data_IF_550298409867
#
_entry.id   IF_550298409867
#
_cell.length_a   1.000
_cell.length_b   1.000
_cell.length_c   1.000
_cell.angle_alpha   90.00
_cell.angle_beta   90.00
_cell.angle_gamma   90.00
#
_symmetry.space_group_name_H-M   'P 1'
#
loop_
_entity.id
_entity.type
_entity.pdbx_description
1 polymer ?
#
# COMPACT_ATOMS: atom_id res chain seq x y z
N UNK A 1 -6.22 -3.24 0.11
CA UNK A 1 -7.38 -4.60 0.55
C UNK A 1 -7.40 -4.71 1.88
N UNK A 2 -6.56 -4.16 2.69
CA UNK A 2 -7.08 -4.42 4.18
C UNK A 2 -8.19 -3.19 4.51
N UNK A 3 -8.70 -2.33 3.86
CA UNK A 3 -10.00 -1.58 3.69
C UNK A 3 -11.16 -2.28 2.80
N UNK A 4 -10.94 -3.11 2.32
CA UNK A 4 -12.33 -3.51 1.52
C UNK A 4 -12.18 -4.58 2.66
N UNK A 5 -11.46 -5.58 2.97
CA UNK A 5 -11.38 -6.58 4.37
C UNK A 5 -12.12 -5.85 5.63
N UNK A 6 -11.47 -4.61 5.82
CA UNK A 6 -12.66 -3.98 7.34
C UNK A 6 -14.10 -3.69 6.81
N UNK A 7 -14.26 -3.16 5.62
CA UNK A 7 -15.47 -3.40 5.00
C UNK A 7 -16.13 -4.39 4.93
N UNK A 8 -15.79 -5.02 4.65
CA UNK A 8 -16.41 -7.02 4.88
C UNK A 8 -17.10 -7.39 6.43
N UNK A 9 -15.98 -6.87 7.15
CA UNK A 9 -15.94 -7.33 8.46
C UNK A 9 -16.90 -6.21 9.40
N UNK A 10 -16.80 -5.27 9.11
CA UNK A 10 -18.52 -4.55 9.72
C UNK A 10 -19.42 -4.72 8.54
N UNK A 11 -19.95 -5.19 7.86
CA UNK A 11 -20.96 -5.67 6.99
C UNK A 11 -21.36 -6.96 7.59
N UNK A 12 -20.63 -8.21 7.83
CA UNK A 12 -20.50 -8.80 8.65
C UNK A 12 -21.56 -8.68 10.29
N UNK A 13 -20.79 -8.12 11.00
CA UNK A 13 -21.36 -7.95 12.23
C UNK A 13 -22.50 -6.46 12.10
N UNK A 14 -22.77 -5.88 11.23
CA UNK A 14 -23.61 -5.41 11.22
C UNK A 14 -24.16 -5.03 10.20
N UNK A 15 -25.54 -5.78 8.94
CA UNK A 15 -25.59 -5.55 8.17
C UNK A 15 -26.93 -4.37 7.22
N UNK A 16 -27.03 -3.72 8.15
CA UNK A 16 -27.47 -1.79 7.89
C UNK A 16 -26.28 -1.32 7.59
N UNK A 17 -25.24 -1.62 8.38
CA UNK A 17 -24.25 -0.51 8.30
C UNK A 17 -23.68 -0.41 6.80
N UNK A 18 -23.40 0.65 6.70
CA UNK A 18 -22.81 0.87 5.25
C UNK A 18 -21.39 1.67 5.38
N UNK A 19 -20.40 1.21 4.30
CA UNK A 19 -19.11 1.15 4.22
C UNK A 19 -18.99 1.83 2.79
N UNK A 20 -18.03 3.41 3.04
CA UNK A 20 -18.19 4.47 2.12
C UNK A 20 -15.94 4.00 1.91
N UNK A 21 -15.63 3.70 0.74
CA UNK A 21 -14.64 3.42 0.31
C UNK A 21 -13.90 4.58 -0.78
N UNK A 22 -13.63 5.22 -0.64
CA UNK A 22 -13.01 6.67 -1.44
C UNK A 22 -11.61 5.92 -1.39
N UNK A 23 -11.17 6.26 -2.86
CA UNK A 23 -9.82 5.59 -3.11
C UNK A 23 -9.85 6.48 -4.52
N UNK A 24 -7.92 6.58 -4.65
CA UNK A 24 -7.35 7.15 -6.07
C UNK A 24 -7.08 6.08 -6.86
N UNK A 25 -6.61 5.03 -6.51
CA UNK A 25 -6.62 4.08 -6.91
C UNK A 25 -6.58 2.08 -5.90
N UNK A 26 -6.97 1.42 -6.58
CA UNK A 26 -7.79 0.17 -5.85
C UNK A 26 -7.06 -1.07 -6.54
N UNK A 27 -5.81 -1.81 -5.66
CA UNK A 27 -5.18 -2.55 -6.19
C UNK A 27 -5.08 -4.02 -5.60
N UNK A 28 -5.37 -5.26 -6.27
CA UNK A 28 -6.26 -6.36 -5.82
C UNK A 28 -5.43 -7.49 -6.85
N UNK A 29 -4.02 -8.04 -6.35
CA UNK A 29 -3.43 -8.78 -7.14
C UNK A 29 -3.58 -9.92 -7.11
N UNK A 30 -3.21 -10.79 -7.92
CA UNK A 30 -3.45 -12.51 -7.87
C UNK A 30 -4.53 -12.86 -7.65
N UNK A 31 -5.10 -14.04 -6.58
CA UNK A 31 -6.37 -14.03 -6.63
C UNK A 31 -7.22 -12.89 -5.63
N UNK A 32 -7.09 -12.46 -4.89
CA UNK A 32 -7.74 -10.64 -4.45
C UNK A 32 -8.85 -10.35 -5.41
N UNK A 33 -8.30 -10.44 -6.91
CA UNK A 33 -9.81 -10.36 -7.57
C UNK A 33 -11.39 -10.82 -7.44
N UNK A 34 -11.32 -11.98 -7.13
CA UNK A 34 -12.11 -12.87 -6.54
C UNK A 34 -12.90 -11.92 -5.03
N UNK A 35 -12.12 -11.90 -4.27
CA UNK A 35 -12.68 -11.35 -2.90
C UNK A 35 -13.44 -9.41 -3.17
N UNK A 36 -12.35 -8.93 -4.19
CA UNK A 36 -13.16 -7.79 -4.83
C UNK A 36 -13.74 -7.80 -5.50
N UNK A 37 -14.62 -8.30 -5.96
CA UNK A 37 -15.63 -8.61 -6.68
C UNK A 37 -17.00 -9.32 -5.72
N UNK A 38 -16.92 -9.92 -4.60
CA UNK A 38 -17.46 -10.00 -3.84
C UNK A 38 -18.11 -8.75 -3.02
N UNK A 39 -17.01 -8.15 -2.53
CA UNK A 39 -17.28 -6.47 -2.30
C UNK A 39 -17.96 -5.77 -2.72
N UNK A 40 -18.12 -5.99 -4.17
CA UNK A 40 -18.62 -4.70 -5.08
C UNK A 40 -19.86 -5.44 -5.38
N UNK A 41 -20.18 -7.09 -4.73
CA UNK A 41 -21.67 -7.45 -4.60
C UNK A 41 -22.36 -7.48 -3.18
N UNK A 42 -21.73 -6.20 -2.25
CA UNK A 42 -22.67 -5.89 -1.54
C UNK A 42 -23.17 -5.01 -1.36
N UNK A 43 -24.26 -4.69 -1.39
CA UNK A 43 -25.43 -3.66 -1.40
C UNK A 43 -25.21 -2.50 -0.41
N UNK A 44 -24.23 -2.82 0.30
CA UNK A 44 -24.24 -2.23 1.37
C UNK A 44 -22.50 -1.14 1.56
N UNK A 45 -21.82 -1.70 0.37
CA UNK A 45 -20.30 -1.30 0.24
C UNK A 45 -20.36 -0.38 -0.76
N UNK A 46 -20.07 0.91 -0.86
CA UNK A 46 -19.99 1.77 -2.04
C UNK A 46 -18.34 2.18 -2.49
N UNK A 47 -18.14 1.83 -3.43
CA UNK A 47 -16.94 2.10 -4.00
C UNK A 47 -16.66 3.73 -4.62
N UNK A 48 -16.22 4.73 -4.30
CA UNK A 48 -16.53 6.15 -4.84
C UNK A 48 -14.51 6.47 -5.70
N UNK A 49 -14.40 6.54 -6.59
CA UNK A 49 -13.10 6.92 -7.10
C UNK A 49 -13.20 8.62 -6.92
N UNK A 50 -12.18 8.94 -6.58
CA UNK A 50 -11.90 10.31 -6.10
C UNK A 50 -10.70 11.01 -5.02
N UNK A 51 -10.88 12.38 -4.88
CA UNK A 51 -10.00 12.59 -3.53
C UNK A 51 -10.81 13.42 -2.44
N UNK A 52 -10.32 13.30 -1.53
CA UNK A 52 -10.89 13.94 -0.21
C UNK A 52 -10.55 15.22 -0.34
N UNK A 53 -11.75 16.33 -0.65
CA UNK A 53 -11.02 17.77 -0.58
C UNK A 53 -11.39 18.43 0.56
N UNK A 54 -12.33 17.52 1.34
CA UNK A 54 -12.86 18.32 2.94
C UNK A 54 -13.35 17.58 3.70
N UNK A 55 -13.34 17.49 5.34
CA UNK A 55 -13.45 16.75 6.20
C UNK A 55 -14.05 17.85 7.34
N UNK A 56 -15.69 18.08 7.31
CA UNK A 56 -15.59 18.80 8.48
C UNK A 56 -16.49 18.10 9.70
N UNK A 57 -16.42 18.00 11.06
CA UNK A 57 -17.44 17.59 11.86
C UNK A 57 -18.99 18.68 12.09
N UNK A 58 -20.05 18.25 12.07
CA UNK A 58 -21.51 18.90 11.83
C UNK A 58 -21.35 18.87 13.51
N UNK A 59 -22.72 19.96 13.96
CA UNK A 59 -22.76 20.31 15.30
C UNK A 59 -23.70 19.02 15.93
N UNK A 60 -24.03 17.81 15.44
CA UNK A 60 -24.56 16.67 15.85
C UNK A 60 -23.44 15.40 16.05
N UNK A 61 -22.06 15.95 15.47
CA UNK A 61 -21.18 15.25 15.55
C UNK A 61 -20.95 13.65 14.53
N UNK A 62 -22.16 14.06 13.38
CA UNK A 62 -22.08 13.48 11.85
C UNK A 62 -20.53 13.67 11.19
N UNK A 63 -19.87 13.17 10.37
CA UNK A 63 -18.84 14.15 9.48
C UNK A 63 -19.36 13.69 8.10
N UNK A 64 -19.33 15.58 7.47
CA UNK A 64 -19.29 15.96 6.66
C UNK A 64 -17.80 15.50 5.62
N UNK A 65 -18.14 14.76 4.92
CA UNK A 65 -16.82 14.66 3.46
C UNK A 65 -17.54 15.07 2.31
N UNK A 66 -16.58 15.86 1.46
CA UNK A 66 -16.35 16.29 1.11
C UNK A 66 -15.66 15.73 -0.45
N UNK A 67 -15.60 14.77 -1.62
CA UNK A 67 -14.95 14.16 -2.74
C UNK A 67 -15.35 14.73 -3.85
N UNK A 68 -14.15 15.13 -4.96
CA UNK A 68 -14.12 14.95 -6.16
C UNK A 68 -13.99 14.20 -6.97
N UNK A 69 -15.53 13.60 -7.27
CA UNK A 69 -15.81 12.24 -7.81
C UNK A 69 -15.00 12.43 -9.32
N UNK A 70 -14.03 11.90 -10.03
CA UNK A 70 -13.76 12.20 -11.33
C UNK A 70 -14.49 11.18 -12.08
N UNK A 71 -15.61 10.28 -11.98
CA UNK A 71 -16.22 10.33 -12.97
C UNK A 71 -17.41 10.82 -12.86
N UNK A 72 -18.19 11.43 -12.03
CA UNK A 72 -19.35 12.11 -12.23
C UNK A 72 -18.80 13.73 -12.48
N UNK A 73 -17.50 14.38 -12.73
CA UNK A 73 -16.86 15.28 -12.44
C UNK A 73 -17.18 16.67 -11.46
N UNK A 74 -18.59 16.23 -11.03
CA UNK A 74 -18.99 16.80 -9.83
C UNK A 74 -18.52 16.78 -8.02
N UNK A 75 -18.63 18.05 -7.40
CA UNK A 75 -18.02 17.20 -6.21
C UNK A 75 -19.39 16.82 -5.27
N UNK A 76 -19.16 15.69 -4.14
CA UNK A 76 -20.39 14.47 -3.91
C UNK A 76 -19.98 14.82 -2.24
N UNK A 77 -21.23 15.11 -1.80
CA UNK A 77 -20.94 15.33 -0.27
C UNK A 77 -21.87 14.13 0.41
N UNK A 78 -21.07 13.18 1.55
CA UNK A 78 -21.52 12.47 1.90
C UNK A 78 -21.52 12.39 3.72
N UNK A 79 -22.11 12.49 4.43
CA UNK A 79 -22.50 12.55 6.03
C UNK A 79 -22.38 10.67 6.24
N UNK A 80 -21.04 11.00 7.23
CA UNK A 80 -20.86 9.73 8.06
C UNK A 80 -20.48 9.90 9.12
N UNK A 81 -20.99 8.68 9.69
CA UNK A 81 -20.96 8.30 11.81
C UNK A 81 -19.43 8.38 11.92
N UNK A 82 -18.50 7.83 11.18
CA UNK A 82 -17.33 7.06 11.56
C UNK A 82 -16.58 7.61 9.84
N UNK A 83 -15.10 7.98 10.44
CA UNK A 83 -13.65 8.03 8.80
C UNK A 83 -12.85 7.50 9.63
N UNK A 84 -12.55 6.61 8.59
CA UNK A 84 -11.12 6.08 8.60
C UNK A 84 -10.28 6.13 7.66
N UNK A 85 -9.02 6.81 8.40
CA UNK A 85 -7.97 7.13 7.54
C UNK A 85 -7.12 5.91 7.02
N UNK A 86 -7.03 5.82 5.44
CA UNK A 86 -6.33 4.58 5.00
C UNK A 86 -5.14 5.49 4.40
N UNK A 87 -3.79 5.34 5.64
CA UNK A 87 -2.86 6.35 4.85
C UNK A 87 -1.70 5.81 4.41
N UNK A 88 -1.72 3.79 4.20
CA UNK A 88 -1.27 3.07 3.55
C UNK A 88 0.10 2.68 4.07
N UNK A 89 1.68 1.93 3.25
CA UNK A 89 2.54 2.18 3.63
C UNK A 89 3.40 2.87 3.04
N UNK A 90 4.58 3.16 3.99
CA UNK A 90 5.56 3.71 3.67
C UNK A 90 6.90 3.12 4.20
N UNK A 91 8.50 2.99 3.62
CA UNK A 91 9.33 2.53 4.17
C UNK A 91 9.78 3.29 5.38
N UNK A 92 10.51 2.70 6.29
CA UNK A 92 10.94 3.56 7.22
C UNK A 92 12.40 4.26 7.13
N UNK A 93 12.96 3.77 5.97
CA UNK A 93 14.09 3.94 5.72
C UNK A 93 14.39 5.10 4.44
N UNK A 94 13.17 5.57 4.51
CA UNK A 94 12.96 7.28 3.54
C UNK A 94 13.34 8.35 4.30
N UNK A 95 13.68 8.49 5.53
CA UNK A 95 14.21 9.88 6.19
C UNK A 95 15.33 9.35 6.49
N UNK A 96 16.55 10.50 6.45
CA UNK A 96 17.61 9.95 7.02
C UNK A 96 17.94 9.99 8.78
N UNK A 97 16.59 9.74 9.35
CA UNK A 97 16.73 9.35 10.54
C UNK A 97 16.30 7.83 10.75
N UNK A 98 16.52 6.65 9.68
CA UNK A 98 16.54 5.55 9.69
C UNK A 98 17.75 4.79 10.59
N UNK A 99 17.54 4.21 11.24
CA UNK A 99 18.33 3.64 12.26
C UNK A 99 19.54 3.01 11.73
N UNK A 100 19.49 2.74 10.26
CA UNK A 100 20.73 1.81 9.50
C UNK A 100 21.41 3.14 8.18
N UNK A 101 21.10 4.15 8.16
CA UNK A 101 21.14 5.55 7.52
C UNK A 101 22.06 4.82 6.50
N UNK A 102 21.36 3.88 5.70
CA UNK A 102 21.86 2.71 4.30
C UNK A 102 22.12 3.64 3.05
N UNK A 103 23.11 3.81 2.27
CA UNK A 103 23.29 4.49 1.13
C UNK A 103 23.13 3.20 0.34
N UNK A 104 21.94 3.61 -0.65
CA UNK A 104 21.54 2.44 -1.52
C UNK A 104 22.39 2.62 -3.17
N UNK A 105 23.14 3.24 -2.86
CA UNK A 105 23.78 3.18 -4.25
C UNK A 105 25.00 3.92 -4.52
N UNK A 106 25.77 4.32 -5.12
CA UNK A 106 26.93 5.09 -5.66
C UNK A 106 26.80 6.62 -5.78
N UNK A 107 26.69 7.20 -5.02
CA UNK A 107 26.87 9.00 -5.37
C UNK A 107 25.75 9.29 -4.04
N UNK A 108 25.70 10.71 -4.61
CA UNK A 108 25.02 11.43 -3.54
C UNK A 108 23.59 11.50 -3.38
N UNK A 109 22.34 11.26 -4.44
CA UNK A 109 21.18 10.96 -4.44
C UNK A 109 21.26 9.53 -4.51
N UNK A 110 19.55 8.66 -3.41
CA UNK A 110 19.21 7.78 -3.61
C UNK A 110 18.57 7.66 -4.33
N UNK A 111 18.80 6.58 -5.28
CA UNK A 111 17.24 6.25 -6.50
C UNK A 111 16.05 5.52 -5.80
N UNK A 112 15.49 6.64 -5.37
CA UNK A 112 13.86 6.03 -4.86
C UNK A 112 13.13 5.83 -5.83
N UNK A 113 12.07 5.01 -5.71
CA UNK A 113 10.78 5.16 -6.39
C UNK A 113 9.60 5.97 -5.66
N UNK A 114 8.78 6.69 -6.52
CA UNK A 114 7.94 6.96 -5.80
C UNK A 114 7.47 6.69 -4.31
N UNK A 115 6.97 7.69 -3.43
CA UNK A 115 6.95 7.33 -2.11
C UNK A 115 8.23 6.57 -1.33
N UNK A 116 9.65 6.90 -1.79
CA UNK A 116 10.59 6.63 -0.85
C UNK A 116 11.10 4.89 -0.94
N UNK A 117 10.42 4.03 -1.73
CA UNK A 117 11.30 2.87 -1.60
C UNK A 117 12.45 2.44 -2.37
N UNK A 118 13.09 1.63 -2.17
CA UNK A 118 14.51 1.48 -2.87
C UNK A 118 14.49 1.58 -3.82
N UNK A 119 15.04 1.78 -5.02
CA UNK A 119 14.74 1.38 -6.70
C UNK A 119 15.98 0.04 -6.46
N UNK A 120 15.26 -0.71 -7.08
CA UNK A 120 16.09 -2.10 -7.69
C UNK A 120 15.71 -2.26 -9.09
N UNK A 121 16.68 -3.31 -9.69
CA UNK A 121 16.03 -3.74 -10.76
C UNK A 121 15.56 -4.70 -10.97
N UNK A 122 14.13 -4.84 -10.66
CA UNK A 122 13.14 -5.49 -10.58
C UNK A 122 12.93 -7.02 -11.44
N UNK A 123 13.90 -6.71 -12.50
CA UNK A 123 13.73 -7.49 -13.83
C UNK A 123 15.03 -8.67 -13.80
N UNK A 124 16.04 -8.18 -13.36
CA UNK A 124 17.75 -8.81 -13.75
C UNK A 124 17.62 -8.80 -11.90
N UNK A 125 17.93 -7.67 -11.30
CA UNK A 125 18.26 -7.80 -9.83
C UNK A 125 17.08 -7.71 -9.09
N UNK A 126 16.20 -8.40 -9.03
CA UNK A 126 14.75 -8.30 -7.83
C UNK A 126 14.78 -7.71 -7.01
N UNK A 127 15.96 -8.38 -5.58
CA UNK A 127 16.27 -8.41 -4.40
C UNK A 127 17.06 -6.66 -4.31
N UNK A 128 18.57 -6.86 -5.01
CA UNK A 128 19.33 -6.29 -4.85
C UNK A 128 19.02 -4.58 -5.44
N UNK A 129 19.38 -3.29 -4.40
CA UNK A 129 19.23 -2.20 -4.41
C UNK A 129 20.12 -1.62 -5.94
N UNK A 130 20.44 -0.82 -6.04
CA UNK A 130 21.33 -0.22 -7.01
C UNK A 130 22.78 -0.02 -6.57
N UNK A 131 22.97 -0.76 -5.13
CA UNK A 131 24.36 -0.98 -4.57
C UNK A 131 24.07 -2.30 -4.04
N UNK A 132 25.67 -3.00 -4.70
CA UNK A 132 26.12 -4.27 -4.87
C UNK A 132 26.08 -4.43 -3.39
N UNK A 133 25.40 -5.81 -3.48
CA UNK A 133 25.57 -6.27 -1.69
C UNK A 133 24.30 -6.12 -0.43
N UNK A 134 23.84 -4.90 -1.06
CA UNK A 134 22.79 -4.63 -0.30
C UNK A 134 21.02 -4.74 -0.91
N UNK A 135 20.51 -5.60 -0.01
CA UNK A 135 18.97 -6.27 -0.45
C UNK A 135 17.79 -5.52 0.61
N UNK A 136 16.84 -5.41 -0.57
CA UNK A 136 15.54 -4.73 0.27
C UNK A 136 14.80 -5.96 -0.19
N UNK A 137 13.65 -5.81 1.33
CA UNK A 137 13.12 -7.41 1.60
C UNK A 137 12.09 -6.39 1.78
N UNK A 138 10.27 -7.51 1.81
CA UNK A 138 9.20 -7.34 2.63
C UNK A 138 8.99 -5.90 2.41
N UNK A 139 8.11 -5.43 3.55
CA UNK A 139 7.43 -3.88 3.36
C UNK A 139 8.25 -2.62 3.24
N UNK A 140 10.12 -2.96 3.15
CA UNK A 140 10.52 -2.05 3.05
C UNK A 140 11.04 -2.07 1.51
N UNK A 141 10.55 -2.89 0.62
CA UNK A 141 10.58 -2.79 -0.97
C UNK A 141 9.80 -2.24 -1.64
N UNK A 142 8.39 -3.14 -1.06
CA UNK A 142 6.84 -2.73 -1.50
C UNK A 142 6.27 -2.48 -0.74
N UNK A 143 4.88 -1.95 -0.66
CA UNK A 143 3.66 -2.59 0.23
C UNK A 143 3.35 -3.82 0.08
N UNK A 144 3.59 -4.75 0.68
CA UNK A 144 3.05 -6.17 0.85
C UNK A 144 2.34 -6.69 2.28
N UNK A 145 1.65 -7.98 1.68
CA UNK A 145 0.93 -8.70 3.15
C UNK A 145 2.36 -9.29 3.32
N UNK A 146 2.09 -10.04 4.93
CA UNK A 146 3.11 -10.76 5.67
C UNK A 146 3.50 -12.10 4.85
N UNK A 147 2.66 -13.36 3.87
CA UNK A 147 2.88 -14.08 3.32
C UNK A 147 3.49 -14.31 2.24
N UNK A 148 3.32 -12.37 1.14
CA UNK A 148 4.48 -11.85 0.41
C UNK A 148 5.62 -11.65 1.05
N UNK A 149 5.81 -10.62 2.19
CA UNK A 149 6.91 -10.74 2.62
C UNK A 149 7.55 -11.82 2.96
N UNK A 150 6.99 -12.94 3.34
CA UNK A 150 7.62 -14.29 3.61
C UNK A 150 8.34 -14.80 2.51
N UNK A 151 7.67 -14.94 1.43
CA UNK A 151 8.06 -15.40 -0.17
C UNK A 151 9.18 -14.77 -0.51
N UNK A 152 9.06 -13.05 -0.55
CA UNK A 152 10.36 -12.21 -0.84
C UNK A 152 11.45 -12.17 -0.12
N UNK A 153 11.41 -12.53 1.75
CA UNK A 153 12.45 -12.93 1.93
C UNK A 153 13.36 -14.16 1.66
N UNK A 154 12.29 -15.03 1.55
CA UNK A 154 12.94 -16.20 1.04
C UNK A 154 14.00 -16.31 -0.19
N UNK A 155 13.22 -15.45 -0.96
CA UNK A 155 13.75 -15.23 -2.17
C UNK A 155 15.38 -14.59 -2.39
N UNK A 156 15.40 -13.23 -1.34
CA UNK A 156 16.55 -12.27 -1.37
C UNK A 156 17.47 -13.02 -0.63
N UNK A 157 16.79 -13.85 0.24
CA UNK A 157 18.10 -15.20 1.13
C UNK A 157 18.75 -15.42 0.01
N UNK A 158 17.78 -16.70 -0.39
CA UNK A 158 18.51 -17.36 -1.26
C UNK A 158 19.58 -16.81 -2.91
N UNK A 159 19.24 -15.12 -2.95
CA UNK A 159 20.09 -14.66 -3.77
C UNK A 159 21.03 -14.14 -3.09
N UNK A 160 21.25 -13.58 -1.87
CA UNK A 160 22.34 -13.03 -0.87
C UNK A 160 23.16 -14.39 -1.27
N UNK A 161 22.83 -15.70 -0.52
CA UNK A 161 23.76 -16.82 -0.60
C UNK A 161 24.59 -17.45 -2.01
N UNK A 162 23.60 -17.29 -3.22
CA UNK A 162 23.84 -17.29 -4.24
C UNK A 162 25.37 -16.15 -4.93
N UNK A 163 25.07 -15.00 -4.59
CA UNK A 163 26.21 -13.63 -4.55
C UNK A 163 27.18 -14.10 -4.27
N UNK A 164 27.37 -14.70 -2.41
CA UNK A 164 28.19 -15.05 -1.27
C UNK A 164 29.53 -16.25 -2.08
N UNK A 165 28.42 -17.05 -2.35
CA UNK A 165 28.64 -18.62 -3.93
C UNK A 165 29.41 -18.02 -4.81
N UNK A 166 29.14 -16.69 -5.80
CA UNK A 166 29.89 -16.63 -6.52
C UNK A 166 31.24 -16.20 -6.60
N UNK A 167 31.51 -15.24 -5.50
CA UNK A 167 32.38 -14.21 -4.86
C UNK A 167 33.71 -15.58 -4.05
N UNK A 168 33.62 -16.30 -3.58
CA UNK A 168 34.02 -17.59 -3.09
C UNK A 168 35.14 -18.17 -4.42
N UNK A 169 34.72 -17.95 -5.32
CA UNK A 169 34.93 -19.08 -6.83
C UNK A 169 35.22 -18.19 -7.55
N UNK A 170 36.31 -17.10 -7.25
CA UNK A 170 36.90 -15.76 -8.19
C UNK A 170 37.90 -15.62 -7.75
#
# INVERSE_FOLDING_TARGET
>A
MDSLKQAAYIREQNPDAKAHIIYRDIRTPGLYEEFYRSIQDDPGVFLTQGDVVGVNENDDKSIAIEVDNTIFGEPVKLEMDLVVLAVGQVPSTLNGDSALNLEYRQGPDLPELKYGYPDSHFICFPYETRRTGIYSVGSVRQPMDINDAKLDATGAALKAIQSMELTDKG
#
